data_IF_644718144946
#
_entry.id   IF_644718144946
#
_cell.length_a   1.000
_cell.length_b   1.000
_cell.length_c   1.000
_cell.angle_alpha   90.00
_cell.angle_beta   90.00
_cell.angle_gamma   90.00
#
_symmetry.space_group_name_H-M   'P 1'
#
loop_
_entity.id
_entity.type
_entity.pdbx_description
1 polymer ?
#
# COMPACT_ATOMS: atom_id res chain seq x y z
N UNK A 1 15.11 -22.78 -6.91
CA UNK A 1 13.99 -22.41 -6.12
C UNK A 1 14.02 -21.33 -6.42
N UNK A 2 12.55 -20.86 -7.17
CA UNK A 2 12.23 -19.49 -8.03
C UNK A 2 11.72 -19.06 -6.53
N UNK A 3 12.53 -18.24 -5.59
CA UNK A 3 11.88 -17.17 -4.78
C UNK A 3 11.08 -15.81 -5.66
N UNK A 4 9.81 -16.20 -5.59
CA UNK A 4 8.52 -15.24 -6.02
C UNK A 4 8.67 -13.80 -5.90
N UNK A 5 9.41 -13.16 -6.29
CA UNK A 5 10.22 -11.71 -5.72
C UNK A 5 8.38 -10.86 -5.23
N UNK A 6 8.83 -10.69 -4.00
CA UNK A 6 7.24 -10.30 -3.95
C UNK A 6 7.44 -8.29 -4.76
N UNK A 7 6.29 -8.08 -5.11
CA UNK A 7 6.12 -6.59 -5.81
C UNK A 7 6.98 -5.53 -5.26
N UNK A 8 6.65 -5.93 -3.90
CA UNK A 8 7.07 -4.71 -2.97
C UNK A 8 8.37 -5.24 -1.60
N UNK A 9 8.95 -4.29 -1.69
CA UNK A 9 10.30 -4.33 -0.58
C UNK A 9 9.91 -3.46 0.66
N UNK A 10 10.20 -3.79 1.92
CA UNK A 10 9.99 -3.03 3.19
C UNK A 10 10.82 -1.82 2.63
N UNK A 11 10.61 -0.32 3.43
CA UNK A 11 11.51 0.68 2.62
C UNK A 11 11.52 1.45 1.38
N UNK A 12 10.91 0.62 0.78
CA UNK A 12 10.49 0.94 -0.40
C UNK A 12 9.45 2.23 -0.64
N UNK A 13 9.90 3.37 -1.46
CA UNK A 13 9.22 4.44 -1.37
C UNK A 13 7.99 4.22 -2.81
N UNK A 14 6.68 4.10 -2.95
CA UNK A 14 5.89 3.74 -4.59
C UNK A 14 5.11 5.07 -4.62
N UNK A 15 4.84 5.81 -5.79
CA UNK A 15 3.83 6.43 -6.17
C UNK A 15 2.37 5.20 -6.50
N UNK A 16 1.66 4.99 -5.21
CA UNK A 16 0.23 3.94 -5.55
C UNK A 16 -1.02 5.34 -5.57
N UNK A 17 -1.90 4.46 -6.34
CA UNK A 17 -3.20 5.32 -6.04
C UNK A 17 -4.01 4.24 -5.13
N UNK A 18 -4.68 5.58 -4.50
CA UNK A 18 -5.29 5.05 -3.69
C UNK A 18 -6.85 4.86 -3.86
N UNK A 19 -7.49 3.24 -4.07
CA UNK A 19 -8.29 2.50 -5.12
C UNK A 19 -9.88 2.34 -4.11
N UNK A 20 -9.63 2.10 -3.21
CA UNK A 20 -10.98 2.13 -1.96
C UNK A 20 -10.51 1.97 -0.66
N UNK A 21 -11.09 2.83 0.42
CA UNK A 21 -11.25 2.93 2.15
C UNK A 21 -10.82 1.08 2.31
N UNK A 22 -10.23 0.81 3.31
CA UNK A 22 -10.23 -0.18 4.08
C UNK A 22 -11.82 -0.42 4.63
N UNK A 23 -12.26 -1.89 4.57
CA UNK A 23 -13.32 -2.79 4.41
C UNK A 23 -13.61 -2.09 5.92
N UNK A 24 -13.17 -2.22 7.57
CA UNK A 24 -13.32 -2.58 8.56
C UNK A 24 -12.54 -1.23 8.95
N UNK A 25 -11.79 -0.87 8.50
CA UNK A 25 -11.09 0.68 8.83
C UNK A 25 -11.55 1.46 7.90
N UNK A 26 -12.35 2.97 7.57
CA UNK A 26 -12.85 3.45 6.43
C UNK A 26 -11.42 4.93 6.70
N UNK A 27 -10.63 4.74 7.68
CA UNK A 27 -9.28 5.88 7.44
C UNK A 27 -8.69 5.38 7.01
N UNK A 28 -8.01 4.33 6.59
CA UNK A 28 -6.84 3.53 5.86
C UNK A 28 -7.58 3.48 4.19
N UNK A 29 -6.54 3.66 3.40
CA UNK A 29 -6.56 3.43 2.02
C UNK A 29 -6.05 1.75 1.59
N UNK A 30 -6.44 1.28 0.79
CA UNK A 30 -5.86 0.35 -0.18
C UNK A 30 -5.53 0.78 -1.50
N UNK A 31 -4.01 0.02 -1.80
CA UNK A 31 -3.86 0.01 -3.03
C UNK A 31 -3.37 -0.96 -3.01
N UNK A 32 -2.87 -1.68 -5.09
CA UNK A 32 -2.46 -2.53 -5.56
C UNK A 32 -1.96 -2.38 -6.22
N UNK A 33 -0.55 -3.22 -6.32
CA UNK A 33 0.74 -2.93 -7.51
C UNK A 33 0.48 -4.73 -7.85
N UNK A 34 0.43 -4.97 -9.04
CA UNK A 34 -0.25 -6.09 -10.11
C UNK A 34 -0.68 -7.02 -9.27
N UNK A 35 -1.82 -6.78 -8.65
CA UNK A 35 -3.03 -7.74 -7.65
C UNK A 35 -2.47 -7.92 -6.32
N UNK A 36 -1.50 -6.97 -5.60
CA UNK A 36 -0.42 -7.43 -4.47
C UNK A 36 -1.34 -6.41 -3.94
N UNK A 37 -2.02 -6.78 -2.51
CA UNK A 37 -2.53 -5.74 -1.75
C UNK A 37 -1.76 -4.33 -1.02
N UNK A 38 -1.92 -3.74 -0.92
CA UNK A 38 -1.16 -2.85 -0.09
C UNK A 38 -2.11 -1.62 0.77
N UNK A 39 -2.33 -2.03 2.04
CA UNK A 39 -3.27 -1.03 3.47
C UNK A 39 -1.78 -0.25 4.25
N UNK A 40 -2.49 1.32 3.29
CA UNK A 40 -1.56 2.33 3.63
C UNK A 40 -2.61 3.12 4.65
N UNK A 41 -2.26 3.46 6.15
CA UNK A 41 -2.49 4.25 7.02
C UNK A 41 -2.86 5.38 6.99
N UNK A 42 -4.10 6.03 7.17
CA UNK A 42 -4.47 7.24 7.16
C UNK A 42 -4.65 8.10 5.67
N UNK A 43 -4.89 7.20 4.95
CA UNK A 43 -5.11 7.58 3.24
C UNK A 43 -6.56 7.01 2.80
N UNK A 44 -7.50 6.61 3.73
CA UNK A 44 -8.84 6.60 3.21
C UNK A 44 -9.62 7.40 3.20
N UNK A 45 -9.21 8.92 3.16
CA UNK A 45 -9.38 10.46 2.93
C UNK A 45 -8.94 10.40 1.21
N UNK A 46 -8.10 9.68 0.58
CA UNK A 46 -6.84 9.90 -0.26
C UNK A 46 -7.46 9.33 -1.67
N UNK A 47 -8.89 8.18 -1.12
CA UNK A 47 -9.02 7.30 -2.27
C UNK A 47 -9.22 8.44 -3.48
N UNK A 48 -8.93 7.71 -4.80
CA UNK A 48 -8.89 8.35 -6.22
C UNK A 48 -7.43 9.47 -6.45
N UNK A 49 -7.27 9.46 -5.54
CA UNK A 49 -5.60 10.09 -5.79
C UNK A 49 -4.03 9.03 -5.86
N UNK A 50 -3.52 9.58 -6.55
CA UNK A 50 -1.98 9.08 -6.25
C UNK A 50 -1.05 10.23 -5.34
N UNK A 51 -0.47 8.47 -3.93
CA UNK A 51 0.44 9.72 -3.46
C UNK A 51 1.48 8.98 -3.21
N UNK A 52 2.42 9.37 -2.60
CA UNK A 52 3.93 8.48 -2.36
C UNK A 52 3.56 7.37 -0.49
N UNK A 53 4.07 6.34 -1.07
CA UNK A 53 3.45 5.44 -0.22
C UNK A 53 4.88 4.95 -0.06
N UNK A 54 4.98 4.80 1.86
CA UNK A 54 6.58 4.02 1.87
C UNK A 54 6.04 2.91 2.49
N UNK A 55 6.43 1.84 2.01
CA UNK A 55 6.31 0.11 2.78
C UNK A 55 6.90 0.24 4.16
N UNK A 56 6.33 -0.35 4.98
CA UNK A 56 6.78 -0.51 6.69
C UNK A 56 7.18 -1.96 6.45
N UNK A 57 6.22 -2.84 6.09
CA UNK A 57 6.41 -4.30 6.13
C UNK A 57 5.33 -5.10 5.06
N UNK A 58 5.91 -5.98 4.84
CA UNK A 58 5.23 -6.78 3.75
C UNK A 58 5.28 -8.19 4.22
N UNK A 59 4.15 -8.67 4.15
CA UNK A 59 3.72 -10.14 4.33
C UNK A 59 4.00 -10.80 3.41
N UNK A 60 3.06 -12.08 3.17
CA UNK A 60 3.11 -13.20 1.97
C UNK A 60 1.79 -12.67 1.16
N UNK A 61 0.60 -12.15 1.84
CA UNK A 61 -0.60 -11.87 0.58
C UNK A 61 -0.92 -10.54 0.44
N UNK A 62 -0.30 -9.61 1.60
CA UNK A 62 -0.39 -7.81 1.66
C UNK A 62 1.01 -7.52 1.91
N UNK A 63 0.68 -6.34 1.75
CA UNK A 63 1.92 -5.43 2.51
C UNK A 63 1.22 -4.20 3.08
N UNK A 64 1.75 -3.19 4.54
CA UNK A 64 1.59 -2.26 4.95
C UNK A 64 2.80 -0.99 4.74
N UNK A 65 1.81 -0.08 4.33
CA UNK A 65 2.67 1.10 4.39
C UNK A 65 1.98 2.39 4.93
N UNK A 66 2.86 3.60 4.67
CA UNK A 66 1.51 4.63 5.12
C UNK A 66 2.15 6.23 4.24
N UNK A 67 1.38 6.90 4.01
CA UNK A 67 1.53 8.02 3.04
C UNK A 67 3.43 8.94 3.53
N UNK A 68 4.18 8.67 2.49
CA UNK A 68 5.32 9.21 2.83
C UNK A 68 5.18 10.65 2.98
N UNK A 69 5.66 11.82 3.81
CA UNK A 69 5.60 12.52 4.32
C UNK A 69 6.87 13.67 2.71
N UNK A 70 6.39 15.16 2.36
CA UNK A 70 6.81 15.50 1.62
C UNK A 70 8.49 16.06 2.16
#
# INVERSE_FOLDING_TARGET
>A
MEARALPVAAGQVLQLRIEEPHASNGADGIARVDGYVIDVADAGRLVGQVVPVEILKVFRTYAKGRVAPH
#
